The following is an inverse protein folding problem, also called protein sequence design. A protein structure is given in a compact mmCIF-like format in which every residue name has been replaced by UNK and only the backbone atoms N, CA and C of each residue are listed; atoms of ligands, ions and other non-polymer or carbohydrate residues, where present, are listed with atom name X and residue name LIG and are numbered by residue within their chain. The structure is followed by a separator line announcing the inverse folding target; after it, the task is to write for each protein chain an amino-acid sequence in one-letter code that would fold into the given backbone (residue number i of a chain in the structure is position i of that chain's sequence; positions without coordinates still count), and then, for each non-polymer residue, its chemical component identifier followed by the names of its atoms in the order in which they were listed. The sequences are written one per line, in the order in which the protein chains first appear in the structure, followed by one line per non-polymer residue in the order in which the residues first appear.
data_IF_087855937633
#
_entry.id   IF_087855937633
#
_cell.length_a   1.000
_cell.length_b   1.000
_cell.length_c   1.000
_cell.angle_alpha   90.00
_cell.angle_beta   90.00
_cell.angle_gamma   90.00
#
_symmetry.space_group_name_H-M   'P 1'
#
loop_
_entity.id
_entity.type
_entity.pdbx_description
1 polymer ?
#
# COMPACT_ATOMS: atom_id res chain seq x y z
N UNK A 1 -31.24 -2.37 49.99
CA UNK A 1 -32.32 -3.46 50.92
C UNK A 1 -33.01 -2.18 51.34
N UNK A 2 -34.82 -2.19 51.06
CA UNK A 2 -35.41 -2.72 49.85
C UNK A 2 -36.04 -1.84 49.90
N UNK A 3 -37.11 -1.71 48.96
CA UNK A 3 -38.09 -1.89 48.17
C UNK A 3 -39.49 -0.38 48.67
N UNK A 4 -39.68 0.00 47.61
CA UNK A 4 -40.48 -0.30 46.41
C UNK A 4 -41.82 0.44 47.01
N UNK A 5 -42.94 1.27 46.39
CA UNK A 5 -43.92 1.42 45.83
C UNK A 5 -44.36 2.31 44.87
N UNK A 6 -44.94 1.65 43.51
CA UNK A 6 -45.31 2.45 42.49
C UNK A 6 -46.32 3.28 42.40
N UNK A 7 -47.05 4.25 41.96
CA UNK A 7 -48.20 4.11 41.37
C UNK A 7 -48.30 4.77 39.77
N UNK A 8 -48.18 5.06 38.46
CA UNK A 8 -49.17 5.51 37.74
C UNK A 8 -49.93 4.95 37.64
N UNK A 9 -51.07 5.34 36.33
CA UNK A 9 -51.10 6.30 35.23
C UNK A 9 -51.87 7.12 35.43
N UNK A 10 -52.00 8.12 33.97
CA UNK A 10 -52.91 8.83 33.23
C UNK A 10 -52.67 9.31 32.09
N UNK A 11 -52.91 9.33 30.42
CA UNK A 11 -52.33 10.16 29.86
C UNK A 11 -53.28 11.35 29.72
N UNK A 12 -52.54 12.54 29.45
CA UNK A 12 -53.45 13.39 28.00
C UNK A 12 -52.27 14.19 27.59
N UNK A 13 -52.42 14.38 25.92
CA UNK A 13 -51.95 15.80 25.31
C UNK A 13 -52.61 16.49 24.93
N UNK A 14 -51.67 17.80 24.74
CA UNK A 14 -51.36 18.44 24.06
C UNK A 14 -50.24 19.28 23.93
N UNK A 15 -49.61 19.28 22.77
CA UNK A 15 -49.46 19.86 21.52
C UNK A 15 -48.55 20.98 20.96
N UNK A 16 -47.24 20.68 21.16
CA UNK A 16 -46.15 21.67 20.91
C UNK A 16 -46.00 21.78 19.09
N UNK A 17 -45.77 23.20 18.54
CA UNK A 17 -45.71 23.79 17.78
C UNK A 17 -44.12 24.49 17.19
N UNK A 18 -43.60 23.26 16.48
CA UNK A 18 -42.18 24.20 15.84
C UNK A 18 -42.44 25.29 14.54
N UNK A 19 -42.39 26.17 14.82
CA UNK A 19 -41.98 27.11 13.51
C UNK A 19 -40.76 27.06 12.40
N UNK A 20 -40.90 26.81 11.18
CA UNK A 20 -40.20 26.93 10.18
C UNK A 20 -40.70 26.96 8.52
N UNK A 21 -40.99 27.90 8.33
CA UNK A 21 -40.61 28.14 6.99
C UNK A 21 -40.99 29.25 6.20
N UNK A 22 -40.63 30.34 5.64
CA UNK A 22 -41.05 31.11 4.59
C UNK A 22 -39.66 31.30 3.86
N UNK A 23 -40.20 30.63 2.43
CA UNK A 23 -39.84 30.95 1.17
C UNK A 23 -40.13 32.41 0.76
N UNK A 24 -38.68 33.20 0.38
CA UNK A 24 -38.97 34.12 -0.18
C UNK A 24 -37.64 34.00 -1.67
N UNK A 25 -38.19 33.41 -3.21
CA UNK A 25 -37.51 33.59 -4.25
C UNK A 25 -37.72 34.49 -5.04
N UNK A 26 -36.74 35.45 -5.40
CA UNK A 26 -36.48 36.48 -6.22
C UNK A 26 -36.24 36.02 -7.06
N UNK A 27 -36.96 36.07 -8.42
CA UNK A 27 -36.19 35.54 -10.14
C UNK A 27 -35.87 37.51 -10.14
N UNK A 28 -34.48 37.24 -11.04
CA UNK A 28 -34.34 38.55 -11.90
C UNK A 28 -33.51 37.38 -13.14
N UNK A 29 -34.04 37.75 -14.07
CA UNK A 29 -33.59 37.77 -15.81
C UNK A 29 -33.07 38.48 -16.49
N UNK A 30 -31.75 38.66 -17.16
CA UNK A 30 -31.46 39.08 -18.67
C UNK A 30 -31.56 40.20 -18.62
N UNK A 31 -29.66 40.71 -19.35
CA UNK A 31 -29.60 41.43 -20.28
C UNK A 31 -29.20 42.71 -20.87
N UNK A 32 -28.06 42.84 -21.04
CA UNK A 32 -26.98 43.85 -22.05
C UNK A 32 -26.76 45.12 -22.26
N UNK A 33 -25.59 45.43 -22.83
CA UNK A 33 -24.57 45.21 -23.54
C UNK A 33 -23.56 46.13 -23.37
N UNK A 34 -22.35 45.50 -24.23
CA UNK A 34 -20.93 45.80 -24.41
C UNK A 34 -20.94 47.30 -25.14
N UNK A 35 -19.65 48.40 -25.12
CA UNK A 35 -18.97 49.28 -25.20
C UNK A 35 -17.96 49.38 -25.73
N UNK A 36 -17.23 49.12 -26.86
CA UNK A 36 -15.97 49.76 -27.00
C UNK A 36 -15.95 50.96 -27.00
N UNK A 37 -14.61 51.62 -26.66
CA UNK A 37 -13.21 52.99 -27.35
C UNK A 37 -12.15 52.81 -26.38
N UNK A 38 -11.42 52.66 -27.37
CA UNK A 38 -9.59 53.52 -27.53
C UNK A 38 -9.22 54.17 -26.34
N UNK A 39 -7.70 53.67 -26.05
CA UNK A 39 -6.90 54.70 -25.70
C UNK A 39 -6.45 56.15 -26.06
N UNK A 40 -6.35 57.06 -25.52
CA UNK A 40 -4.31 57.01 -25.35
C UNK A 40 -3.65 57.66 -23.99
N UNK A 41 -2.22 57.30 -23.93
CA UNK A 41 -1.19 57.38 -23.56
C UNK A 41 -0.93 58.89 -23.37
N UNK A 42 -0.53 59.61 -22.19
CA UNK A 42 1.26 59.41 -22.26
C UNK A 42 1.72 59.27 -20.73
N UNK A 43 3.12 58.67 -20.81
CA UNK A 43 4.20 59.01 -20.09
C UNK A 43 4.23 59.58 -17.96
N UNK A 44 5.48 59.08 -17.67
CA UNK A 44 5.66 58.48 -16.94
C UNK A 44 6.23 58.91 -15.44
N UNK A 45 6.23 57.99 -14.82
CA UNK A 45 6.20 57.77 -13.00
C UNK A 45 7.27 56.94 -12.53
N UNK A 46 8.80 57.09 -12.07
CA UNK A 46 9.18 56.39 -12.04
C UNK A 46 9.15 55.73 -10.60
N UNK A 47 9.10 54.76 -10.09
CA UNK A 47 9.87 54.38 -9.27
C UNK A 47 10.01 52.38 -8.75
N UNK A 48 11.23 52.26 -8.37
CA UNK A 48 11.85 50.90 -7.73
C UNK A 48 11.73 49.61 -8.49
N UNK A 49 12.42 49.27 -8.77
CA UNK A 49 12.92 47.80 -8.88
C UNK A 49 12.56 46.87 -7.76
N UNK A 50 11.96 46.11 -7.90
CA UNK A 50 12.26 45.03 -6.69
C UNK A 50 12.85 43.93 -6.92
N UNK A 51 13.80 43.55 -7.00
CA UNK A 51 14.41 42.49 -7.99
C UNK A 51 14.14 41.05 -6.87
N UNK A 52 13.15 40.51 -6.76
CA UNK A 52 13.39 38.83 -6.34
C UNK A 52 14.48 38.13 -7.05
N UNK A 53 15.79 38.20 -5.36
CA UNK A 53 17.25 37.05 -5.92
C UNK A 53 16.45 36.08 -5.68
N UNK A 54 16.30 34.94 -6.66
CA UNK A 54 16.49 33.63 -6.67
C UNK A 54 17.49 33.11 -5.46
N UNK A 55 17.49 32.21 -4.13
CA UNK A 55 17.92 31.62 -3.42
C UNK A 55 18.96 30.49 -3.96
N UNK A 56 20.07 30.81 -4.31
CA UNK A 56 20.81 30.18 -4.72
C UNK A 56 21.67 28.99 -3.28
N UNK A 57 20.89 27.76 -3.20
CA UNK A 57 21.57 27.05 -1.89
C UNK A 57 22.54 26.35 -2.32
N UNK A 58 23.86 27.21 -2.20
CA UNK A 58 25.21 26.02 -2.30
C UNK A 58 25.38 25.13 -1.68
N UNK A 59 25.89 24.31 -3.12
CA UNK A 59 26.25 22.50 -2.95
C UNK A 59 27.20 22.61 -2.28
N UNK A 60 27.28 21.94 -0.89
CA UNK A 60 28.53 21.33 -0.47
C UNK A 60 28.93 19.87 -1.07
N UNK A 61 30.03 20.46 -1.46
CA UNK A 61 31.27 19.41 -2.35
C UNK A 61 31.91 18.17 -0.91
N UNK A 62 31.47 16.72 -1.47
CA UNK A 62 31.62 16.12 -0.28
C UNK A 62 33.07 16.06 -0.86
N UNK A 63 34.41 16.02 -0.63
CA UNK A 63 35.48 15.08 -0.91
C UNK A 63 35.88 14.16 -0.18
N UNK A 64 35.53 13.27 -1.75
CA UNK A 64 36.35 11.69 -1.07
C UNK A 64 37.24 11.48 -0.44
N UNK A 65 37.03 10.69 0.80
CA UNK A 65 38.58 10.23 1.70
C UNK A 65 38.00 8.82 2.05
N UNK A 66 38.18 7.96 1.22
CA UNK A 66 38.24 6.62 1.07
C UNK A 66 39.20 5.81 0.52
N UNK A 67 39.71 4.84 1.29
CA UNK A 67 40.93 4.10 0.70
C UNK A 67 42.07 4.76 1.03
N UNK A 68 43.02 4.21 1.98
CA UNK A 68 44.40 3.98 2.45
C UNK A 68 44.47 3.21 3.56
N UNK A 69 44.56 2.29 3.58
CA UNK A 69 45.34 1.15 4.81
C UNK A 69 44.97 0.03 4.62
N UNK A 70 46.09 -1.08 3.71
CA UNK A 70 46.54 -2.35 3.78
C UNK A 70 48.11 -1.83 4.16
N UNK A 71 48.04 -3.16 4.85
CA UNK A 71 49.68 -3.78 5.35
C UNK A 71 50.40 -3.35 6.63
N UNK A 72 50.30 -3.99 7.22
CA UNK A 72 51.13 -4.73 8.36
C UNK A 72 52.60 -4.28 8.76
N UNK A 73 53.00 -4.14 9.79
CA UNK A 73 54.04 -5.09 10.74
C UNK A 73 53.70 -4.76 12.55
N UNK A 74 54.15 -6.08 12.55
CA UNK A 74 54.81 -5.87 14.13
C UNK A 74 54.27 -5.13 15.13
N UNK A 75 54.62 -6.20 16.20
CA UNK A 75 54.63 -6.51 17.79
C UNK A 75 55.13 -5.11 18.70
N UNK A 76 54.37 -4.87 19.95
CA UNK A 76 54.75 -5.26 21.03
C UNK A 76 53.40 -5.64 22.43
N UNK A 77 52.97 -6.51 23.06
CA UNK A 77 52.97 -6.78 23.90
C UNK A 77 51.93 -5.52 24.65
N UNK A 78 50.45 -5.80 25.75
CA UNK A 78 50.25 -6.13 26.69
C UNK A 78 48.73 -6.12 26.89
N UNK A 79 48.11 -7.32 27.59
CA UNK A 79 46.60 -7.63 27.51
C UNK A 79 46.01 -6.82 28.60
N UNK A 80 44.77 -6.71 28.97
CA UNK A 80 44.41 -6.85 29.56
C UNK A 80 42.97 -7.60 29.08
N UNK A 81 42.29 -8.93 29.78
CA UNK A 81 41.43 -9.79 30.24
C UNK A 81 40.36 -9.43 29.79
N UNK A 82 39.32 -10.32 28.82
CA UNK A 82 37.66 -10.55 28.73
C UNK A 82 37.34 -11.38 29.02
N UNK A 83 36.19 -11.70 30.58
CA UNK A 83 35.52 -12.94 31.10
C UNK A 83 34.82 -13.91 29.54
N UNK A 84 34.91 -15.17 29.98
CA UNK A 84 34.47 -16.17 29.27
C UNK A 84 33.90 -16.52 29.48
N UNK A 85 32.44 -17.10 28.73
CA UNK A 85 31.00 -17.05 29.54
C UNK A 85 30.91 -18.81 28.22
N UNK A 86 30.68 -19.90 28.70
CA UNK A 86 30.46 -20.56 28.68
C UNK A 86 29.49 -21.22 27.01
N UNK A 87 30.52 -22.23 26.45
CA UNK A 87 29.55 -22.95 25.42
C UNK A 87 28.70 -23.90 26.83
N UNK A 88 27.24 -24.27 26.49
CA UNK A 88 26.46 -25.53 26.51
C UNK A 88 25.62 -25.30 26.01
N UNK A 89 24.92 -25.79 24.91
CA UNK A 89 23.82 -26.18 23.97
C UNK A 89 24.38 -27.64 23.51
N UNK A 90 23.14 -28.62 24.30
CA UNK A 90 23.06 -29.99 23.80
C UNK A 90 22.78 -30.25 22.40
N UNK A 91 22.77 -31.06 22.01
CA UNK A 91 21.98 -31.40 20.43
C UNK A 91 20.80 -31.61 20.38
N UNK A 92 20.07 -31.06 20.50
CA UNK A 92 18.69 -31.76 19.52
C UNK A 92 18.96 -31.86 18.43
N UNK A 93 18.05 -33.37 18.05
CA UNK A 93 18.21 -34.14 16.84
C UNK A 93 17.06 -33.76 15.74
N UNK A 94 17.38 -32.44 15.27
CA UNK A 94 16.08 -32.27 14.18
C UNK A 94 16.33 -32.94 12.95
N UNK A 95 16.05 -34.10 12.25
CA UNK A 95 16.26 -35.22 11.36
C UNK A 95 15.73 -34.10 10.49
N UNK A 96 16.06 -33.34 9.77
CA UNK A 96 16.18 -32.49 8.35
C UNK A 96 15.75 -33.72 7.43
N UNK A 97 14.31 -34.02 7.05
CA UNK A 97 14.13 -34.52 5.79
C UNK A 97 14.57 -33.89 4.60
N UNK A 98 15.13 -33.97 3.82
CA UNK A 98 15.19 -33.33 2.22
C UNK A 98 14.35 -34.17 1.54
N UNK A 99 13.16 -33.93 1.10
CA UNK A 99 12.57 -33.89 0.49
C UNK A 99 13.17 -33.91 -1.41
N UNK A 100 13.29 -34.59 -1.76
CA UNK A 100 13.65 -34.23 -3.26
C UNK A 100 12.64 -34.27 -4.23
N UNK A 101 12.53 -32.87 -5.04
CA UNK A 101 12.52 -32.58 -5.83
C UNK A 101 11.24 -34.02 -6.64
N UNK A 102 10.37 -33.89 -6.80
CA UNK A 102 9.25 -34.64 -7.89
C UNK A 102 8.84 -34.13 -9.24
N UNK A 103 9.43 -34.05 -9.92
CA UNK A 103 9.04 -33.39 -11.10
C UNK A 103 7.77 -34.41 -11.45
N UNK A 104 6.25 -33.78 -11.49
CA UNK A 104 5.63 -34.77 -12.40
C UNK A 104 5.45 -34.08 -13.66
N UNK A 105 6.31 -34.91 -14.55
CA UNK A 105 5.96 -35.20 -15.84
C UNK A 105 4.83 -35.80 -16.12
N UNK A 106 3.59 -35.01 -16.90
CA UNK A 106 2.04 -35.52 -16.99
C UNK A 106 2.12 -34.89 -18.92
N UNK A 107 2.87 -35.81 -19.29
CA UNK A 107 2.91 -35.45 -21.05
C UNK A 107 1.07 -36.15 -21.67
N UNK A 108 0.73 -34.87 -22.12
CA UNK A 108 -0.22 -35.32 -22.77
C UNK A 108 -0.07 -36.00 -23.92
N UNK A 109 -0.74 -37.29 -23.87
CA UNK A 109 -0.77 -38.18 -25.20
C UNK A 109 -1.38 -37.32 -26.84
N UNK A 110 -0.50 -36.96 -27.59
CA UNK A 110 -0.86 -36.59 -28.66
C UNK A 110 -1.03 -38.09 -29.56
N UNK A 111 -2.49 -38.54 -30.00
CA UNK A 111 -2.74 -39.27 -30.77
C UNK A 111 -1.63 -38.81 -32.06
N UNK A 112 -0.32 -39.22 -32.47
CA UNK A 112 -0.13 -39.26 -33.96
C UNK A 112 -0.79 -40.04 -34.91
N UNK A 113 -1.26 -39.36 -35.88
CA UNK A 113 -1.32 -40.04 -36.98
C UNK A 113 -0.16 -40.73 -37.99
N UNK A 114 -0.51 -41.59 -38.16
CA UNK A 114 0.48 -42.43 -39.56
C UNK A 114 -0.69 -42.70 -40.51
N UNK A 115 -0.49 -42.41 -41.67
CA UNK A 115 -1.40 -42.70 -43.18
C UNK A 115 0.10 -43.80 -43.67
N UNK A 116 -0.37 -44.43 -43.84
CA UNK A 116 0.52 -45.74 -45.04
C UNK A 116 -0.85 -46.29 -45.89
N UNK A 117 -0.83 -46.97 -46.98
CA UNK A 117 -1.58 -47.70 -47.93
C UNK A 117 -1.32 -49.09 -47.87
N UNK A 118 -2.25 -49.71 -48.19
CA UNK A 118 -2.41 -51.11 -49.32
C UNK A 118 -3.60 -51.51 -48.70
N UNK A 119 -4.12 -52.58 -50.39
CA UNK A 119 -5.07 -53.57 -50.58
C UNK A 119 -5.49 -54.72 -49.84
N UNK A 120 -6.21 -55.18 -49.64
CA UNK A 120 -6.78 -56.24 -49.67
C UNK A 120 -8.16 -57.05 -49.36
N UNK A 121 -9.01 -57.44 -50.39
CA UNK A 121 -10.20 -57.74 -50.33
C UNK A 121 -10.33 -59.05 -49.85
N UNK A 122 -11.63 -59.36 -49.32
CA UNK A 122 -11.97 -60.27 -48.65
C UNK A 122 -13.59 -60.51 -48.13
N UNK A 123 -14.85 -60.33 -48.55
CA UNK A 123 -15.84 -60.74 -47.84
C UNK A 123 -15.95 -62.31 -48.15
N UNK A 124 -16.55 -63.00 -46.49
CA UNK A 124 -18.43 -62.42 -46.47
C UNK A 124 -18.92 -63.12 -45.30
N UNK A 125 -19.96 -62.41 -44.91
CA UNK A 125 -21.22 -62.80 -44.27
C UNK A 125 -21.97 -63.08 -43.58
N UNK A 126 -23.00 -62.47 -42.79
CA UNK A 126 -24.05 -62.80 -41.27
C UNK A 126 -23.26 -62.38 -40.04
N UNK A 127 -24.56 -62.27 -39.03
CA UNK A 127 -25.82 -62.04 -39.24
C UNK A 127 -26.79 -60.56 -38.76
N UNK A 128 -27.44 -60.03 -38.86
CA UNK A 128 -28.19 -59.05 -38.20
C UNK A 128 -28.80 -59.25 -36.67
N UNK A 129 -28.27 -58.80 -35.89
CA UNK A 129 -28.67 -58.86 -34.34
C UNK A 129 -29.38 -57.21 -34.33
N UNK A 130 -30.78 -57.14 -33.24
CA UNK A 130 -31.60 -56.42 -32.91
C UNK A 130 -30.86 -55.41 -32.25
N UNK A 131 -31.62 -54.20 -31.81
CA UNK A 131 -30.65 -52.92 -31.21
C UNK A 131 -31.12 -53.33 -30.39
N UNK A 132 -29.87 -53.98 -29.23
CA UNK A 132 -30.20 -54.00 -27.66
C UNK A 132 -29.79 -52.82 -27.29
N UNK A 133 -30.77 -52.35 -27.06
CA UNK A 133 -30.68 -51.22 -26.19
C UNK A 133 -29.81 -51.05 -24.72
N UNK A 134 -28.86 -51.00 -25.25
CA UNK A 134 -27.70 -50.72 -24.21
C UNK A 134 -28.17 -48.91 -23.24
N UNK A 135 -29.05 -48.90 -22.46
CA UNK A 135 -28.76 -47.40 -21.66
C UNK A 135 -27.25 -47.33 -21.61
N UNK A 136 -27.17 -46.85 -22.57
CA UNK A 136 -26.03 -45.25 -21.69
C UNK A 136 -26.80 -44.68 -20.64
N UNK A 137 -26.65 -44.53 -19.90
CA UNK A 137 -27.38 -43.74 -18.46
C UNK A 137 -26.19 -42.63 -18.68
N UNK A 138 -26.57 -42.36 -19.49
CA UNK A 138 -25.89 -40.74 -19.66
C UNK A 138 -26.23 -40.61 -17.88
N UNK A 139 -25.47 -40.20 -17.63
CA UNK A 139 -25.15 -39.02 -16.13
C UNK A 139 -25.54 -37.92 -16.46
N UNK A 140 -26.96 -37.37 -16.51
CA UNK A 140 -27.30 -36.28 -16.08
C UNK A 140 -26.63 -35.90 -15.10
N UNK A 141 -25.50 -35.06 -15.45
CA UNK A 141 -24.72 -34.24 -14.54
C UNK A 141 -26.14 -33.33 -13.69
N UNK A 142 -26.91 -33.55 -13.25
CA UNK A 142 -27.70 -32.50 -12.14
C UNK A 142 -26.72 -31.33 -11.98
N UNK A 143 -26.98 -30.40 -12.90
CA UNK A 143 -26.60 -28.87 -12.52
C UNK A 143 -27.43 -28.74 -11.29
N UNK A 144 -26.45 -27.95 -10.37
CA UNK A 144 -26.73 -27.49 -9.31
C UNK A 144 -27.40 -26.16 -9.33
N UNK A 145 -28.20 -25.93 -8.58
CA UNK A 145 -28.87 -24.67 -8.41
C UNK A 145 -27.87 -23.81 -8.23
N UNK A 146 -27.93 -22.24 -9.00
CA UNK A 146 -27.28 -21.44 -8.76
C UNK A 146 -26.92 -20.65 -7.89
N UNK A 147 -28.33 -21.01 -6.88
CA UNK A 147 -28.09 -20.77 -5.10
C UNK A 147 -27.13 -21.34 -4.32
N UNK A 148 -27.01 -22.78 -4.45
CA UNK A 148 -25.96 -23.51 -4.15
C UNK A 148 -24.66 -23.51 -4.49
N UNK A 149 -24.00 -22.80 -5.18
CA UNK A 149 -23.09 -23.01 -5.93
C UNK A 149 -22.06 -20.95 -4.85
N UNK A 150 -21.00 -21.15 -4.54
CA UNK A 150 -20.54 -20.17 -3.97
C UNK A 150 -20.32 -18.80 -4.12
N UNK A 151 -19.92 -19.08 -5.47
CA UNK A 151 -19.43 -18.18 -6.63
C UNK A 151 -20.26 -18.52 -8.31
N UNK A 152 -20.15 -17.64 -8.66
CA UNK A 152 -20.88 -17.30 -10.57
C UNK A 152 -19.64 -18.01 -11.02
N UNK A 153 -20.41 -19.24 -12.13
CA UNK A 153 -19.76 -19.76 -13.18
C UNK A 153 -18.46 -18.69 -14.13
N UNK A 154 -17.80 -19.17 -14.53
CA UNK A 154 -16.35 -17.99 -14.87
C UNK A 154 -17.47 -17.77 -16.55
N UNK A 155 -18.20 -18.56 -17.12
CA UNK A 155 -18.72 -18.26 -18.44
C UNK A 155 -19.70 -17.02 -18.06
N UNK A 156 -20.00 -16.92 -17.24
CA UNK A 156 -21.24 -16.06 -16.31
C UNK A 156 -20.11 -14.28 -16.74
N UNK A 157 -19.20 -14.52 -16.64
CA UNK A 157 -17.83 -13.32 -16.98
C UNK A 157 -18.38 -12.65 -17.98
N UNK A 158 -18.53 -13.23 -19.14
CA UNK A 158 -18.80 -13.09 -20.69
C UNK A 158 -20.00 -11.95 -20.69
N UNK A 159 -20.96 -11.92 -20.17
CA UNK A 159 -22.43 -11.48 -20.29
C UNK A 159 -22.46 -10.38 -19.10
N UNK A 160 -21.73 -10.30 -18.11
CA UNK A 160 -21.88 -9.12 -17.14
C UNK A 160 -20.82 -7.60 -18.21
N UNK A 161 -22.27 -6.70 -17.74
CA UNK A 161 -21.98 -5.55 -18.12
C UNK A 161 -20.96 -5.10 -17.05
N UNK A 162 -20.84 -4.57 -15.68
CA UNK A 162 -20.38 -4.09 -14.61
C UNK A 162 -18.84 -4.79 -14.97
N UNK A 163 -18.44 -6.18 -14.90
CA UNK A 163 -17.47 -6.63 -15.63
C UNK A 163 -16.45 -5.85 -16.66
N UNK A 164 -17.61 -5.28 -17.67
CA UNK A 164 -17.27 -4.71 -19.31
C UNK A 164 -16.89 -3.38 -19.03
N UNK A 165 -18.13 -2.67 -17.95
CA UNK A 165 -17.63 -1.30 -17.80
C UNK A 165 -16.06 -0.96 -16.58
N UNK A 166 -15.94 -1.97 -15.94
CA UNK A 166 -15.04 -2.07 -15.05
C UNK A 166 -13.55 -1.77 -15.55
N UNK A 167 -13.63 -2.88 -16.52
CA UNK A 167 -12.17 -3.14 -17.35
C UNK A 167 -12.20 -2.22 -18.18
N UNK A 168 -12.81 -0.81 -19.01
CA UNK A 168 -13.44 0.11 -19.77
C UNK A 168 -13.27 1.20 -18.94
N UNK A 169 -12.96 1.29 -17.51
CA UNK A 169 -13.01 2.59 -16.31
C UNK A 169 -11.28 1.98 -16.27
N UNK A 170 -10.56 1.13 -16.11
CA UNK A 170 -8.97 0.63 -15.92
C UNK A 170 -8.20 1.19 -16.71
N UNK A 171 -9.13 1.27 -18.03
CA UNK A 171 -8.28 1.13 -19.15
C UNK A 171 -7.36 -0.12 -19.73
N UNK A 172 -7.83 -0.95 -19.15
CA UNK A 172 -7.80 -2.25 -19.29
C UNK A 172 -7.63 -2.69 -20.91
N UNK A 173 -6.33 -3.25 -21.49
CA UNK A 173 -6.14 -3.89 -22.69
C UNK A 173 -6.98 -5.39 -23.16
N UNK A 174 -8.01 -5.29 -23.82
CA UNK A 174 -8.66 -6.64 -24.46
C UNK A 174 -8.38 -7.80 -24.34
N UNK A 175 -6.74 -7.92 -24.48
CA UNK A 175 -5.83 -9.46 -23.72
C UNK A 175 -6.06 -9.72 -22.38
N UNK A 176 -6.21 -8.67 -21.45
CA UNK A 176 -7.12 -9.40 -20.54
C UNK A 176 -8.12 -9.83 -19.62
N UNK A 177 -8.79 -11.44 -19.77
CA UNK A 177 -9.53 -11.44 -19.85
C UNK A 177 -11.11 -11.54 -18.77
N UNK A 178 -11.78 -11.45 -19.52
CA UNK A 178 -13.03 -11.05 -17.85
C UNK A 178 -13.63 -11.82 -17.41
N UNK A 179 -12.76 -13.28 -17.58
CA UNK A 179 -12.77 -14.31 -16.22
C UNK A 179 -11.87 -14.40 -15.27
N UNK A 180 -10.70 -13.68 -15.80
CA UNK A 180 -9.87 -13.32 -14.88
C UNK A 180 -10.29 -12.00 -13.47
N UNK A 181 -10.56 -11.08 -14.76
CA UNK A 181 -11.57 -10.16 -13.83
C UNK A 181 -12.42 -10.58 -12.79
N UNK A 182 -13.38 -11.45 -13.23
CA UNK A 182 -14.31 -12.25 -12.26
C UNK A 182 -13.59 -12.80 -10.70
N UNK A 183 -12.75 -13.44 -11.54
CA UNK A 183 -11.23 -14.42 -10.11
C UNK A 183 -11.63 -13.16 -9.47
N UNK A 184 -10.95 -12.25 -9.72
CA UNK A 184 -10.46 -10.64 -8.78
C UNK A 184 -11.49 -10.41 -7.58
N UNK A 185 -12.81 -10.75 -8.07
CA UNK A 185 -14.08 -9.76 -7.19
C UNK A 185 -14.24 -11.00 -6.22
N UNK A 186 -13.94 -12.21 -6.30
CA UNK A 186 -14.09 -13.55 -5.83
C UNK A 186 -13.39 -13.51 -4.26
N UNK A 187 -13.59 -13.32 -2.87
CA UNK A 187 -12.72 -13.71 -1.46
C UNK A 187 -12.67 -14.92 -1.12
N UNK A 188 -11.66 -15.48 -0.61
CA UNK A 188 -11.58 -16.36 -0.25
C UNK A 188 -12.80 -16.76 1.41
N UNK A 189 -13.76 -15.69 1.93
CA UNK A 189 -14.54 -15.95 2.60
C UNK A 189 -15.60 -16.28 2.07
N UNK A 190 -16.16 -15.82 0.55
CA UNK A 190 -17.08 -16.26 -0.33
C UNK A 190 -16.80 -17.44 -0.79
N UNK A 191 -15.71 -18.01 -1.14
CA UNK A 191 -15.56 -19.31 -2.10
C UNK A 191 -13.99 -20.02 -1.65
N UNK A 192 -14.18 -20.84 -0.89
CA UNK A 192 -13.56 -21.76 -0.27
C UNK A 192 -11.98 -22.46 -1.11
N UNK A 193 -12.60 -22.27 -2.34
CA UNK A 193 -11.83 -23.03 -3.65
C UNK A 193 -10.65 -22.09 -4.17
N UNK A 194 -8.99 -22.62 -3.55
CA UNK A 194 -8.03 -21.82 -3.73
C UNK A 194 -8.47 -21.51 -5.67
N UNK A 195 -9.26 -22.36 -6.80
CA UNK A 195 -9.14 -22.31 -8.11
C UNK A 195 -9.99 -20.79 -8.47
N UNK A 196 -11.05 -20.87 -7.85
CA UNK A 196 -12.24 -19.69 -7.61
C UNK A 196 -11.77 -18.76 -7.13
N UNK A 197 -11.03 -18.92 -5.98
CA UNK A 197 -10.77 -17.24 -5.28
C UNK A 197 -9.97 -16.69 -5.36
N UNK A 198 -9.98 -15.25 -4.90
CA UNK A 198 -8.32 -14.39 -5.71
C UNK A 198 -7.29 -14.25 -4.54
N UNK A 199 -7.33 -15.14 -3.64
CA UNK A 199 -6.02 -15.45 -2.46
C UNK A 199 -4.89 -15.39 -3.11
N UNK A 200 -4.82 -16.35 -3.65
CA UNK A 200 -2.78 -16.51 -4.36
C UNK A 200 -2.53 -15.49 -5.35
N UNK A 201 -3.79 -14.71 -5.66
CA UNK A 201 -3.80 -13.29 -6.92
C UNK A 201 -2.96 -12.36 -5.80
N UNK A 202 -4.10 -12.23 -4.77
CA UNK A 202 -3.94 -11.40 -3.46
C UNK A 202 -2.34 -10.98 -3.05
N UNK A 203 -2.00 -12.32 -2.87
CA UNK A 203 -0.89 -12.70 -2.49
C UNK A 203 0.74 -11.86 -3.33
N UNK A 204 0.50 -12.61 -4.44
CA UNK A 204 1.36 -11.91 -5.38
C UNK A 204 1.22 -10.43 -5.65
N UNK A 205 -0.10 -9.83 -5.82
CA UNK A 205 -0.12 -8.03 -5.62
C UNK A 205 0.57 -7.52 -4.04
N UNK A 206 0.52 -8.11 -3.11
CA UNK A 206 0.98 -7.45 -2.23
C UNK A 206 2.39 -7.30 -2.45
N UNK A 207 3.17 -8.39 -2.47
CA UNK A 207 4.47 -8.42 -3.00
C UNK A 207 4.96 -7.63 -4.22
N UNK A 208 4.25 -7.23 -5.05
CA UNK A 208 4.58 -6.77 -6.22
C UNK A 208 3.84 -4.82 -5.52
N UNK A 209 3.27 -4.80 -5.13
CA UNK A 209 3.08 -3.34 -4.48
C UNK A 209 3.26 -3.13 -3.56
N UNK A 210 3.92 -3.58 -2.60
CA UNK A 210 5.26 -3.66 -1.64
C UNK A 210 6.57 -3.12 -2.40
N UNK A 211 6.86 -4.43 -3.38
CA UNK A 211 8.13 -3.82 -4.06
C UNK A 211 8.23 -2.89 -4.52
N UNK A 212 7.29 -2.07 -5.36
CA UNK A 212 7.51 -0.98 -5.84
C UNK A 212 6.94 0.34 -5.22
N UNK A 213 6.40 0.14 -3.92
CA UNK A 213 5.94 1.44 -3.64
C UNK A 213 7.56 1.35 -2.44
N UNK A 214 7.71 0.49 -1.83
CA UNK A 214 9.45 0.67 -1.25
C UNK A 214 10.39 0.89 -2.05
N UNK A 215 10.90 0.04 -3.18
CA UNK A 215 11.55 1.00 -4.11
C UNK A 215 11.17 2.33 -4.22
N UNK A 216 9.91 3.04 -4.96
CA UNK A 216 10.15 4.04 -4.88
C UNK A 216 10.56 4.88 -3.84
N UNK A 217 10.05 4.78 -2.58
CA UNK A 217 10.25 5.44 -1.26
C UNK A 217 11.86 5.35 -1.15
N UNK A 218 12.30 4.32 -0.60
CA UNK A 218 13.93 4.46 -0.64
C UNK A 218 14.48 4.81 -2.03
N UNK A 219 14.59 5.26 -3.31
CA UNK A 219 14.91 5.44 -4.09
C UNK A 219 14.88 7.53 -3.80
N UNK A 220 13.83 7.81 -3.91
CA UNK A 220 13.58 9.28 -3.79
C UNK A 220 13.54 9.63 -2.23
N UNK A 221 13.63 9.11 -0.99
CA UNK A 221 13.97 9.98 0.12
C UNK A 221 14.56 8.37 0.81
N UNK A 222 16.36 8.60 0.57
CA UNK A 222 17.38 7.27 0.95
C UNK A 222 17.44 7.79 2.47
N UNK A 223 17.00 8.68 3.21
CA UNK A 223 17.54 9.08 4.09
C UNK A 223 15.91 8.84 5.36
N UNK A 224 14.84 8.21 5.10
CA UNK A 224 14.05 7.97 5.78
C UNK A 224 13.86 6.76 6.60
N UNK A 225 13.46 7.36 7.67
CA UNK A 225 13.47 6.44 9.18
C UNK A 225 12.67 5.25 8.51
N UNK A 226 12.77 3.91 9.78
CA UNK A 226 12.46 3.15 9.21
C UNK A 226 10.42 2.96 9.79
N UNK A 227 10.67 3.38 10.67
CA UNK A 227 9.17 3.97 11.19
C UNK A 227 8.33 4.43 10.28
N UNK A 228 9.01 5.59 9.78
CA UNK A 228 8.27 6.32 8.55
C UNK A 228 8.16 6.07 7.57
N UNK A 229 9.09 5.17 7.23
CA UNK A 229 9.01 4.38 5.74
C UNK A 229 7.75 2.83 5.74
N UNK A 230 7.61 2.53 7.29
CA UNK A 230 6.28 1.30 7.11
C UNK A 230 4.81 2.48 7.08
N UNK A 231 4.96 3.44 8.64
CA UNK A 231 3.87 4.53 7.87
C UNK A 231 3.36 5.09 6.68
N UNK A 232 4.47 5.28 5.31
CA UNK A 232 4.25 5.89 4.52
C UNK A 232 3.54 4.99 3.66
N UNK A 233 4.34 3.61 3.46
CA UNK A 233 4.18 2.45 2.60
C UNK A 233 2.57 2.03 3.14
N UNK A 234 2.14 1.92 4.59
CA UNK A 234 0.42 1.70 4.94
C UNK A 234 -0.46 2.84 4.18
N UNK A 235 0.66 4.22 4.18
CA UNK A 235 -0.66 5.39 3.49
C UNK A 235 -0.77 5.44 2.22
N UNK A 236 0.05 4.59 1.02
CA UNK A 236 0.21 4.30 -0.01
C UNK A 236 -0.83 2.97 -0.27
N UNK A 237 -0.42 1.74 0.08
CA UNK A 237 -0.87 0.66 -0.65
C UNK A 237 -1.64 -0.26 1.01
N UNK A 238 -1.90 0.53 1.94
CA UNK A 238 -2.57 -0.07 3.30
C UNK A 238 -4.03 -0.30 2.86
N UNK A 239 -4.66 -1.45 3.67
CA UNK A 239 -6.02 -1.75 3.80
C UNK A 239 -7.37 -0.25 3.38
N UNK A 240 -7.02 0.85 4.45
CA UNK A 240 -7.77 1.48 3.92
C UNK A 240 -7.27 2.89 2.69
N UNK A 241 -6.20 2.43 2.22
CA UNK A 241 -5.83 3.34 1.27
C UNK A 241 -6.30 2.76 0.27
N UNK A 242 -6.65 1.15 -0.24
CA UNK A 242 -6.54 0.10 -1.42
C UNK A 242 -8.56 0.36 -1.10
N UNK A 243 -9.00 0.46 0.08
CA UNK A 243 -10.58 0.06 -0.05
C UNK A 243 -11.02 1.76 -0.84
N UNK A 244 -10.12 2.84 -0.36
CA UNK A 244 -10.81 3.79 -0.99
C UNK A 244 -10.85 3.87 -2.69
N UNK A 245 -9.15 3.16 -3.01
CA UNK A 245 -8.85 2.66 -4.71
C UNK A 245 -10.38 1.87 -4.86
N UNK A 246 -10.72 0.91 -4.37
CA UNK A 246 -11.73 0.07 -5.09
C UNK A 246 -13.25 0.89 -5.01
N UNK A 247 -13.24 1.51 -4.14
CA UNK A 247 -14.94 2.73 -4.12
C UNK A 247 -14.44 3.78 -5.40
N UNK A 248 -13.39 4.12 -5.64
CA UNK A 248 -12.98 5.32 -7.05
C UNK A 248 -12.98 4.51 -7.64
N UNK A 249 -13.05 3.28 -8.46
CA UNK A 249 -12.78 2.58 -9.07
C UNK A 249 -14.73 2.03 -9.35
N UNK A 250 -15.28 2.44 -8.78
CA UNK A 250 -16.95 2.08 -8.25
C UNK A 250 -16.95 0.68 -8.39
N UNK A 251 -16.30 -0.07 -7.04
CA UNK A 251 -16.58 -1.77 -7.36
C UNK A 251 -17.66 -1.62 -6.12
N UNK A 252 -19.01 -2.61 -6.05
CA UNK A 252 -19.84 -2.33 -5.41
C UNK A 252 -19.60 -3.60 -4.35
N UNK A 253 -20.01 -3.81 -3.12
CA UNK A 253 -19.93 -5.14 -2.51
C UNK A 253 -21.70 -5.73 -2.98
N UNK A 254 -21.51 -7.44 -3.16
CA UNK A 254 -22.47 -7.96 -3.16
C UNK A 254 -23.33 -7.90 -1.73
N UNK A 255 -24.64 -8.50 -1.48
CA UNK A 255 -25.17 -8.12 -0.51
C UNK A 255 -25.14 -9.37 0.31
N UNK A 256 -25.10 -10.87 -0.27
CA UNK A 256 -24.30 -12.41 0.01
C UNK A 256 -23.66 -12.78 -1.22
N UNK A 257 -22.46 -13.41 -0.61
CA UNK A 257 -21.70 -14.04 -2.29
C UNK A 257 -22.62 -15.44 -2.58
N UNK A 258 -22.89 -15.69 -3.99
CA UNK A 258 -23.30 -16.64 -4.38
C UNK A 258 -23.35 -16.73 -5.93
N UNK A 259 -24.22 -17.81 -6.61
CA UNK A 259 -23.65 -18.07 -8.24
C UNK A 259 -24.30 -17.01 -8.90
N UNK A 260 -25.87 -16.84 -8.67
CA UNK A 260 -26.60 -15.76 -8.92
C UNK A 260 -26.09 -14.57 -9.32
N UNK A 261 -25.34 -14.33 -8.16
CA UNK A 261 -24.80 -13.25 -7.92
C UNK A 261 -24.12 -12.77 -9.28
N UNK A 262 -23.85 -11.60 -10.26
CA UNK A 262 -23.20 -10.57 -11.52
C UNK A 262 -22.19 -10.83 -10.96
N UNK A 263 -20.81 -11.44 -12.02
CA UNK A 263 -19.69 -11.76 -11.37
C UNK A 263 -18.81 -9.98 -11.28
N UNK A 264 -19.68 -9.13 -11.59
CA UNK A 264 -18.98 -7.50 -11.43
C UNK A 264 -19.14 -6.83 -10.03
N UNK A 265 -19.67 -7.87 -9.62
CA UNK A 265 -19.78 -7.84 -7.71
C UNK A 265 -18.53 -7.88 -7.05
N UNK A 266 -18.12 -7.63 -5.76
CA UNK A 266 -17.16 -7.87 -4.55
C UNK A 266 -17.94 -8.44 -4.16
N UNK A 267 -17.57 -10.23 -4.27
CA UNK A 267 -17.97 -11.15 -3.32
C UNK A 267 -17.43 -12.09 -1.96
N UNK A 268 -18.08 -11.39 -0.58
CA UNK A 268 -17.56 -12.01 0.35
C UNK A 268 -18.71 -11.86 1.77
N UNK A 269 -18.18 -12.81 2.10
CA UNK A 269 -19.51 -13.04 3.67
C UNK A 269 -19.15 -11.83 4.22
N UNK A 270 -20.16 -11.39 4.27
CA UNK A 270 -20.14 -9.41 4.91
C UNK A 270 -20.09 -9.76 6.57
N UNK A 271 -19.27 -9.31 6.62
CA UNK A 271 -19.30 -8.55 8.91
C UNK A 271 -20.99 -8.17 9.00
N UNK A 272 -21.83 -8.55 9.85
CA UNK A 272 -23.06 -7.67 10.07
C UNK A 272 -22.75 -6.70 11.29
N UNK A 273 -23.19 -5.02 10.84
CA UNK A 273 -22.83 -4.40 11.79
C UNK A 273 -23.61 -4.93 13.06
N UNK A 274 -22.78 -4.80 14.43
CA UNK A 274 -23.08 -4.84 16.00
C UNK A 274 -22.41 -6.78 16.10
N UNK A 275 -22.06 -7.27 15.04
CA UNK A 275 -21.52 -8.67 15.42
C UNK A 275 -19.96 -8.13 15.59
N UNK A 276 -19.37 -9.14 16.85
CA UNK A 276 -17.87 -9.04 17.02
C UNK A 276 -16.92 -9.23 15.77
N UNK A 277 -16.08 -8.60 15.93
CA UNK A 277 -14.77 -9.07 15.07
C UNK A 277 -14.47 -10.66 15.42
N UNK A 278 -14.32 -11.17 14.30
CA UNK A 278 -13.97 -12.69 14.11
C UNK A 278 -12.35 -12.34 14.52
N UNK A 279 -12.25 -13.86 15.89
CA UNK A 279 -10.99 -13.91 16.36
C UNK A 279 -10.04 -13.74 15.44
N UNK A 280 -9.79 -14.39 14.04
CA UNK A 280 -8.89 -14.72 13.20
C UNK A 280 -8.28 -12.88 12.63
N UNK A 281 -9.56 -12.33 12.68
CA UNK A 281 -8.89 -10.50 12.67
C UNK A 281 -9.20 -9.79 13.82
N UNK A 282 -9.41 -10.21 14.80
CA UNK A 282 -9.26 -9.51 16.23
C UNK A 282 -7.41 -9.27 16.57
N UNK A 283 -7.25 -8.24 16.50
CA UNK A 283 -5.84 -8.02 17.08
C UNK A 283 -5.65 -8.34 18.43
N UNK A 284 -5.20 -9.68 18.49
CA UNK A 284 -4.79 -9.73 20.21
C UNK A 284 -3.42 -8.73 20.65
N UNK A 285 -3.62 -7.77 21.93
CA UNK A 285 -2.67 -7.29 22.01
C UNK A 285 -1.58 -8.26 23.01
N UNK A 286 -0.66 -8.29 22.05
CA UNK A 286 0.45 -9.40 22.74
C UNK A 286 0.76 -8.51 23.98
N UNK A 287 1.44 -9.43 24.96
CA UNK A 287 2.17 -8.96 25.93
C UNK A 287 3.06 -7.97 25.98
N UNK A 288 3.03 -7.38 26.75
CA UNK A 288 3.82 -5.42 26.64
C UNK A 288 5.25 -6.12 26.33
N UNK A 289 5.89 -6.81 25.40
CA UNK A 289 7.50 -7.20 24.99
C UNK A 289 7.82 -5.91 24.11
N UNK A 290 8.54 -4.92 24.15
CA UNK A 290 8.81 -4.01 22.75
C UNK A 290 9.63 -4.94 21.78
N UNK A 291 8.77 -4.73 20.52
CA UNK A 291 9.11 -5.07 19.55
C UNK A 291 10.12 -4.55 18.92
N UNK A 292 11.65 -4.91 18.49
CA UNK A 292 12.36 -4.08 17.58
C UNK A 292 11.93 -3.72 16.31
N UNK A 293 12.70 -2.71 15.70
CA UNK A 293 12.40 -2.93 14.63
C UNK A 293 13.35 -3.58 13.38
N UNK A 294 13.81 -4.22 13.23
CA UNK A 294 14.70 -5.05 12.90
C UNK A 294 13.93 -6.44 13.27
N UNK A 295 13.05 -6.71 14.23
CA UNK A 295 12.21 -8.05 14.13
C UNK A 295 11.02 -7.75 13.54
N UNK A 296 10.27 -6.13 13.42
CA UNK A 296 9.56 -6.17 11.88
C UNK A 296 10.04 -6.46 10.88
N UNK A 297 10.95 -5.98 10.51
CA UNK A 297 11.45 -6.13 8.80
C UNK A 297 11.50 -7.72 8.87
N UNK A 298 11.88 -8.66 9.88
CA UNK A 298 12.14 -9.95 9.46
C UNK A 298 11.10 -10.82 9.52
N UNK A 299 10.17 -10.47 10.33
CA UNK A 299 8.89 -11.27 11.19
C UNK A 299 7.67 -10.78 10.87
N UNK A 300 7.11 -9.73 10.62
CA UNK A 300 6.11 -8.42 10.73
C UNK A 300 5.38 -9.03 8.74
N UNK A 301 4.41 -8.11 8.52
CA UNK A 301 4.14 -7.99 7.45
C UNK A 301 4.58 -6.78 7.01
N UNK A 302 4.56 -6.36 5.03
CA UNK A 302 4.96 -5.51 4.77
C UNK A 302 5.12 -3.87 5.18
N UNK A 303 4.10 -3.45 6.60
CA UNK A 303 3.73 -2.28 6.81
C UNK A 303 4.53 -2.70 8.43
N UNK A 304 5.09 -3.50 9.05
CA UNK A 304 5.46 -3.46 10.16
C UNK A 304 4.86 -3.60 11.39
N UNK A 305 3.41 -4.19 10.87
CA UNK A 305 2.11 -4.49 11.92
C UNK A 305 2.52 -5.40 13.20
N UNK A 306 1.89 -5.46 14.29
CA UNK A 306 2.13 -6.40 15.25
C UNK A 306 1.34 -7.95 15.13
N UNK A 307 0.89 -8.24 14.04
CA UNK A 307 0.70 -8.98 13.74
C UNK A 307 0.63 -10.09 12.25
N UNK A 308 0.32 -10.81 12.34
CA UNK A 308 0.85 -11.39 10.84
C UNK A 308 -0.91 -11.36 9.82
N UNK A 309 -1.09 -11.42 8.74
CA UNK A 309 -1.76 -11.27 7.80
C UNK A 309 -2.98 -12.52 7.93
N UNK A 310 -3.87 -12.83 8.59
CA UNK A 310 -4.67 -13.82 8.13
C UNK A 310 -4.58 -14.84 7.47
N UNK A 311 -4.37 -16.05 7.32
CA UNK A 311 -4.19 -17.15 6.02
C UNK A 311 -5.38 -17.29 5.56
N UNK A 312 -5.60 -17.47 3.88
CA UNK A 312 -6.71 -17.45 3.42
C UNK A 312 -7.33 -18.63 3.26
N UNK A 313 -6.52 -19.60 4.55
CA UNK A 313 -7.61 -20.78 4.90
C UNK A 313 -8.42 -20.01 6.02
N UNK A 314 -7.88 -19.71 7.27
CA UNK A 314 -8.49 -19.35 8.17
C UNK A 314 -9.79 -17.73 7.68
N UNK A 315 -9.38 -17.42 6.44
CA UNK A 315 -10.26 -16.48 6.00
C UNK A 315 -11.93 -17.43 5.46
N UNK A 316 -11.47 -18.69 4.90
CA UNK A 316 -12.46 -19.50 4.82
C UNK A 316 -13.91 -19.35 5.72
N UNK A 317 -14.82 -19.12 4.78
CA UNK A 317 -15.81 -18.99 5.56
C UNK A 317 -16.06 -18.11 6.91
N UNK A 318 -15.10 -17.10 7.41
CA UNK A 318 -15.47 -16.33 7.99
C UNK A 318 -16.24 -15.49 7.34
N UNK A 319 -16.64 -13.75 8.23
CA UNK A 319 -17.57 -12.84 7.75
C UNK A 319 -16.48 -11.82 7.79
N UNK A 320 -16.25 -10.85 7.02
CA UNK A 320 -15.17 -10.65 6.50
C UNK A 320 -15.11 -8.77 6.73
N UNK A 321 -14.61 -7.72 7.09
CA UNK A 321 -15.43 -6.40 6.77
C UNK A 321 -15.05 -5.65 5.38
N UNK A 322 -15.65 -5.20 4.89
CA UNK A 322 -15.97 -4.65 3.65
C UNK A 322 -14.18 -4.13 3.26
N UNK A 323 -13.59 -3.29 3.89
CA UNK A 323 -12.45 -3.05 3.29
C UNK A 323 -11.06 -4.23 3.58
N UNK A 324 -11.48 -5.30 4.03
CA UNK A 324 -10.56 -6.33 4.41
C UNK A 324 -10.65 -7.01 2.42
N UNK A 325 -12.13 -6.79 2.03
CA UNK A 325 -12.27 -7.69 0.84
C UNK A 325 -11.74 -7.04 -0.38
N UNK A 326 -12.25 -5.41 -0.30
CA UNK A 326 -11.93 -4.25 -1.27
C UNK A 326 -9.94 -3.91 -1.35
N UNK A 327 -8.97 -4.20 -0.09
CA UNK A 327 -7.68 -4.62 -0.73
C UNK A 327 -7.58 -6.13 -1.13
N UNK A 328 -8.02 -7.41 -1.23
CA UNK A 328 -7.61 -8.58 -1.61
C UNK A 328 -8.10 -8.14 -3.22
N UNK A 329 -9.78 -7.71 -3.34
CA UNK A 329 -9.63 -7.66 -5.10
C UNK A 329 -7.98 -6.61 -5.61
N UNK A 330 -7.85 -5.23 -4.99
CA UNK A 330 -6.78 -4.63 -5.66
C UNK A 330 -5.71 -5.25 -5.55
N UNK A 331 -5.18 -5.70 -4.54
CA UNK A 331 -4.20 -6.72 -4.55
C UNK A 331 -3.97 -7.54 -5.93
N UNK A 332 -5.29 -8.61 -5.79
CA UNK A 332 -5.66 -9.72 -6.62
C UNK A 332 -5.51 -8.88 -8.51
N UNK A 333 -6.00 -7.93 -8.61
CA UNK A 333 -6.11 -7.12 -9.72
C UNK A 333 -4.90 -7.20 -10.20
N UNK A 334 -4.10 -6.43 -9.39
CA UNK A 334 -2.25 -6.53 -9.81
C UNK A 334 -1.38 -7.50 -10.41
N UNK A 335 -1.96 -8.98 -8.90
CA UNK A 335 -1.24 -9.83 -9.25
C UNK A 335 -1.75 -10.19 -11.09
N UNK A 336 -2.89 -9.88 -11.06
CA UNK A 336 -3.44 -10.96 -12.41
C UNK A 336 -2.80 -10.09 -13.38
N UNK A 337 -2.83 -8.73 -13.29
CA UNK A 337 -2.33 -7.72 -14.10
C UNK A 337 -0.88 -8.24 -14.87
N UNK A 338 -0.24 -8.74 -13.66
CA UNK A 338 0.91 -8.94 -13.74
C UNK A 338 1.51 -10.37 -14.35
N UNK A 339 0.26 -11.20 -14.45
CA UNK A 339 0.31 -12.64 -14.98
C UNK A 339 -0.17 -12.47 -16.08
N UNK A 340 -1.08 -11.66 -17.01
CA UNK A 340 -0.93 -11.36 -18.26
C UNK A 340 -0.62 -10.28 -19.38
N UNK A 341 -0.05 -9.59 -18.64
CA UNK A 341 0.27 -8.50 -19.18
C UNK A 341 2.07 -7.98 -18.97
N UNK A 342 2.20 -8.34 -17.92
CA UNK A 342 3.57 -8.69 -17.62
C UNK A 342 3.90 -6.94 -17.03
N UNK A 343 5.41 -7.32 -16.24
CA UNK A 343 5.81 -5.54 -15.36
C UNK A 343 6.12 -4.17 -16.25
N UNK A 344 5.97 -4.06 -17.73
CA UNK A 344 5.72 -2.80 -18.04
C UNK A 344 4.54 -2.31 -17.82
N UNK A 345 3.23 -3.04 -18.16
CA UNK A 345 1.98 -2.49 -18.00
C UNK A 345 1.68 -2.16 -16.24
N UNK A 346 1.89 -3.21 -15.43
CA UNK A 346 2.01 -3.15 -14.44
C UNK A 346 2.77 -1.63 -13.87
N UNK A 347 3.93 -1.32 -13.79
CA UNK A 347 4.76 -0.37 -13.30
C UNK A 347 3.99 1.07 -13.93
N UNK A 348 3.97 1.18 -15.50
CA UNK A 348 2.83 2.57 -15.93
C UNK A 348 1.07 2.27 -15.00
N UNK A 349 0.09 1.13 -14.76
CA UNK A 349 -0.42 1.02 -14.11
C UNK A 349 -0.61 1.42 -12.06
N UNK A 350 0.52 1.30 -11.71
CA UNK A 350 1.13 1.63 -10.91
C UNK A 350 1.29 2.65 -10.48
N UNK A 351 2.07 3.40 -11.09
CA UNK A 351 2.44 4.90 -10.91
C UNK A 351 0.99 5.79 -11.39
N UNK A 352 0.39 5.53 -12.35
CA UNK A 352 -0.79 6.24 -12.65
C UNK A 352 -1.88 5.84 -11.58
N UNK A 353 -2.28 4.63 -10.90
CA UNK A 353 -3.66 5.00 -9.84
C UNK A 353 -3.07 4.60 -8.49
N UNK A 354 -1.63 4.94 -8.05
CA UNK A 354 -0.99 4.50 -6.74
C UNK A 354 -0.09 5.50 -6.42
N UNK A 355 0.69 5.69 -7.42
CA UNK A 355 2.03 6.85 -7.01
C UNK A 355 1.26 8.71 -7.43
N UNK A 356 -0.03 8.49 -8.32
CA UNK A 356 -0.73 9.60 -8.85
C UNK A 356 -1.35 10.41 -7.10
N UNK A 357 -1.64 9.51 -6.26
CA UNK A 357 -1.95 9.78 -4.77
C UNK A 357 -0.85 10.83 -3.83
N UNK A 358 -1.46 12.22 -3.76
CA UNK A 358 -0.58 13.00 -3.10
C UNK A 358 -0.18 12.55 -1.27
N UNK A 359 1.38 12.11 -0.61
CA UNK A 359 1.52 11.58 0.79
C UNK A 359 2.23 13.06 1.04
N UNK A 360 2.08 14.05 2.28
CA UNK A 360 2.59 14.50 2.79
C UNK A 360 3.48 13.73 3.74
N UNK A 361 4.71 13.40 3.57
CA UNK A 361 6.02 12.30 4.61
C UNK A 361 6.11 13.25 5.70
N UNK A 362 5.96 14.88 5.49
CA UNK A 362 6.35 15.58 6.76
C UNK A 362 5.56 15.70 8.00
N UNK A 363 4.47 14.87 7.56
CA UNK A 363 3.01 14.97 9.14
C UNK A 363 3.31 13.27 9.29
N UNK A 364 3.89 12.43 8.86
CA UNK A 364 3.99 11.32 9.49
C UNK A 364 5.59 11.14 10.54
N UNK A 365 6.28 11.73 10.74
CA UNK A 365 7.10 12.05 11.24
C UNK A 365 6.89 12.59 12.89
N UNK A 366 6.96 11.54 14.19
CA UNK A 366 6.81 11.93 15.35
C UNK A 366 8.25 11.84 15.78
N UNK A 367 8.90 12.93 16.60
CA UNK A 367 9.62 13.23 17.23
C UNK A 367 9.71 13.26 18.41
N UNK A 368 10.13 12.36 19.94
CA UNK A 368 10.70 12.09 21.34
C UNK A 368 11.04 13.25 22.19
N UNK A 369 12.31 13.33 21.00
CA UNK A 369 13.59 14.32 21.59
C UNK A 369 14.44 15.40 20.39
N UNK A 370 14.08 15.84 19.91
CA UNK A 370 14.61 16.48 18.65
C UNK A 370 15.60 17.22 18.90
N UNK A 371 15.84 17.90 20.22
CA UNK A 371 17.00 18.58 20.32
C UNK A 371 18.53 17.64 20.46
N UNK A 372 18.04 16.81 21.24
CA UNK A 372 18.98 15.75 21.63
C UNK A 372 19.57 14.33 20.54
N UNK A 373 18.42 14.21 19.10
CA UNK A 373 18.44 13.53 18.15
C UNK A 373 19.79 14.51 17.02
N UNK A 374 19.34 15.92 16.72
CA UNK A 374 19.97 16.44 16.26
C UNK A 374 21.48 17.04 16.64
N UNK A 375 22.02 17.14 17.98
CA UNK A 375 23.16 17.22 18.65
C UNK A 375 23.57 15.69 18.15
N UNK A 376 23.30 14.19 18.48
CA UNK A 376 23.98 13.20 17.62
C UNK A 376 23.95 13.47 16.47
N UNK A 377 23.16 13.72 15.54
CA UNK A 377 23.77 13.90 14.09
C UNK A 377 24.49 14.64 13.98
N UNK A 378 24.46 15.83 14.07
CA UNK A 378 25.85 16.70 13.77
C UNK A 378 27.34 15.62 14.89
N UNK A 379 27.40 15.55 15.58
CA UNK A 379 28.21 14.47 16.27
C UNK A 379 28.65 13.15 15.09
N UNK A 380 27.97 12.43 14.25
CA UNK A 380 28.14 11.29 14.12
C UNK A 380 28.21 11.89 12.10
N UNK A 381 28.34 13.16 11.55
CA UNK A 381 28.32 13.61 10.49
C UNK A 381 29.96 14.70 10.61
N UNK A 382 30.59 14.93 11.55
CA UNK A 382 31.68 15.31 12.17
C UNK A 382 30.91 17.34 12.18
N UNK A 383 29.48 17.70 12.05
CA UNK A 383 29.73 19.11 12.27
C UNK A 383 29.96 19.07 13.56
N UNK A 384 30.05 20.90 13.86
CA UNK A 384 29.93 21.60 14.78
C UNK A 384 28.79 21.23 15.94
N UNK A 385 28.55 21.53 17.26
CA UNK A 385 27.86 21.55 18.14
C UNK A 385 26.66 22.38 17.44
N UNK A 386 25.10 21.97 17.75
CA UNK A 386 24.22 22.31 17.30
C UNK A 386 24.21 23.57 18.52
N UNK A 387 23.81 24.64 18.12
CA UNK A 387 23.47 25.66 18.97
C UNK A 387 22.21 26.43 18.96
N UNK A 388 20.86 27.02 19.46
CA UNK A 388 19.95 27.23 19.17
C UNK A 388 20.40 28.97 19.74
N UNK A 389 19.79 29.31 18.22
CA UNK A 389 19.91 31.39 18.17
C UNK A 389 18.54 32.12 18.29
N UNK A 390 17.96 33.27 18.50
CA UNK A 390 16.70 34.03 18.43
C UNK A 390 17.28 34.17 16.84
N UNK A 391 16.02 34.47 16.28
CA UNK A 391 16.27 35.03 15.24
C UNK A 391 15.88 36.57 15.01
N UNK A 392 14.11 35.94 15.79
CA UNK A 392 13.14 37.40 16.05
C UNK A 392 12.34 36.95 17.11
N UNK A 393 12.08 37.95 17.36
CA UNK A 393 10.78 37.98 18.69
C UNK A 393 9.57 38.90 18.76
N UNK A 394 8.65 38.83 19.03
CA UNK A 394 7.47 39.90 19.00
C UNK A 394 6.83 39.14 20.22
N UNK A 395 6.30 40.04 21.01
CA UNK A 395 5.07 40.20 21.96
C UNK A 395 5.51 39.08 23.30
N UNK A 396 6.70 39.70 23.72
CA UNK A 396 7.61 38.46 24.44
C UNK A 396 6.46 38.32 26.04
N UNK A 397 6.18 39.42 26.24
CA UNK A 397 5.00 39.70 27.74
C UNK A 397 3.80 39.81 27.03
N UNK A 398 3.59 39.46 26.07
CA UNK A 398 1.91 39.12 25.48
C UNK A 398 1.41 37.81 26.06
N UNK A 399 -0.10 37.61 25.72
CA UNK A 399 -0.29 36.42 25.84
C UNK A 399 -0.05 35.55 24.73
N UNK A 400 0.04 35.76 23.35
CA UNK A 400 0.58 35.48 22.24
C UNK A 400 1.99 35.85 21.56
N UNK A 401 2.97 35.05 22.50
CA UNK A 401 4.25 35.80 21.65
C UNK A 401 5.03 35.19 20.67
N UNK A 402 5.46 34.94 19.82
CA UNK A 402 5.93 34.79 18.61
C UNK A 402 7.65 34.67 18.76
N UNK A 403 8.12 34.02 19.14
CA UNK A 403 9.30 33.52 18.88
C UNK A 403 10.05 32.54 17.71
N UNK A 404 11.03 33.04 17.42
CA UNK A 404 11.95 32.62 16.01
C UNK A 404 12.64 32.21 16.04
N UNK A 405 13.09 30.95 16.31
CA UNK A 405 14.19 30.50 16.77
C UNK A 405 15.38 29.35 15.68
N UNK A 406 16.49 29.89 15.47
CA UNK A 406 17.06 28.82 14.38
C UNK A 406 18.28 27.88 14.89
N UNK A 407 18.37 27.00 14.74
CA UNK A 407 19.34 25.78 14.99
C UNK A 407 20.74 26.53 13.87
N UNK A 408 21.87 26.68 14.36
CA UNK A 408 23.33 27.22 13.88
C UNK A 408 24.34 25.75 14.39
N UNK A 409 24.61 25.04 12.86
CA UNK A 409 26.25 24.36 13.26
C UNK A 409 27.04 25.29 12.49
N UNK A 410 28.01 25.93 13.35
CA UNK A 410 28.77 27.01 13.28
C UNK A 410 28.01 28.24 12.93
N UNK A 411 28.24 28.92 11.13
CA UNK A 411 27.91 29.79 10.83
C UNK A 411 26.15 29.12 9.86
N UNK A 412 26.50 27.83 9.80
CA UNK A 412 25.40 27.39 8.45
C UNK A 412 23.81 27.16 9.51
N UNK A 413 22.39 27.74 9.04
CA UNK A 413 21.44 27.56 9.49
C UNK A 413 20.62 25.61 8.99
N UNK A 414 20.53 25.19 10.30
CA UNK A 414 20.30 23.81 10.25
C UNK A 414 18.66 23.54 9.85
N UNK A 415 17.80 24.56 10.72
CA UNK A 415 16.53 24.58 10.99
C UNK A 415 16.16 25.87 11.71
N UNK A 416 14.64 26.21 11.15
CA UNK A 416 14.21 27.28 11.60
C UNK A 416 12.58 26.92 12.31
N UNK A 417 11.97 27.40 13.25
CA UNK A 417 10.82 27.00 13.95
C UNK A 417 10.61 27.85 14.97
N UNK A 418 9.52 28.45 14.70
CA UNK A 418 8.34 29.49 15.25
C UNK A 418 7.42 28.97 16.65
N UNK A 419 7.63 29.53 17.83
CA UNK A 419 6.92 29.27 18.78
C UNK A 419 5.97 29.65 19.64
N UNK A 420 5.03 29.52 20.51
CA UNK A 420 4.49 30.73 21.43
C UNK A 420 5.81 30.73 23.08
N UNK A 421 6.65 29.96 22.94
CA UNK A 421 7.65 29.73 24.38
C UNK A 421 8.82 29.44 23.46
N UNK A 422 9.86 30.13 24.36
CA UNK A 422 10.96 29.61 23.76
C UNK A 422 11.66 28.31 23.47
N UNK A 423 11.45 27.36 24.15
CA UNK A 423 11.18 25.96 24.15
C UNK A 423 10.36 25.31 23.35
N UNK A 424 9.27 25.75 22.91
CA UNK A 424 8.96 25.07 21.67
C UNK A 424 9.45 25.80 20.61
N UNK A 425 9.65 27.00 20.48
CA UNK A 425 10.67 27.40 19.04
C UNK A 425 11.83 26.91 18.96
N UNK A 426 12.72 26.46 20.04
CA UNK A 426 13.53 25.58 19.95
C UNK A 426 13.42 23.92 18.92
N UNK A 427 12.56 23.37 20.44
CA UNK A 427 11.78 21.93 19.62
C UNK A 427 11.34 21.68 18.43
N UNK A 428 10.75 23.38 18.04
CA UNK A 428 10.04 22.89 16.22
C UNK A 428 11.21 23.51 15.27
N UNK A 429 12.64 24.12 15.67
CA UNK A 429 13.64 24.10 15.04
C UNK A 429 14.20 23.07 14.72
N UNK A 430 14.68 21.96 15.62
CA UNK A 430 15.35 20.79 15.77
C UNK A 430 14.13 19.60 15.14
N UNK A 431 13.47 19.79 14.99
CA UNK A 431 12.33 19.03 14.11
C UNK A 431 12.13 19.40 12.64
N UNK A 432 12.75 20.99 12.76
CA UNK A 432 12.36 20.89 11.28
C UNK A 432 13.38 20.57 10.50
N UNK A 433 14.96 20.43 11.33
CA UNK A 433 16.55 20.39 10.85
C UNK A 433 16.09 19.04 10.63
N UNK A 434 15.43 17.80 11.52
CA UNK A 434 15.52 16.53 11.47
C UNK A 434 14.60 16.13 10.11
N UNK A 435 13.48 17.17 9.84
CA UNK A 435 12.71 16.56 8.78
C UNK A 435 13.41 17.22 7.42
N UNK A 436 14.28 18.10 7.60
CA UNK A 436 14.90 18.52 6.25
C UNK A 436 16.13 17.63 5.82
N UNK A 437 16.61 17.20 7.01
CA UNK A 437 17.58 15.40 7.05
C UNK A 437 17.09 14.54 6.43
N UNK A 438 15.87 14.21 6.87
CA UNK A 438 15.49 12.76 6.28
C UNK A 438 14.50 13.05 5.47
N UNK A 439 13.98 13.94 4.75
CA UNK A 439 13.29 14.48 3.13
C UNK A 439 14.60 14.91 2.58
N UNK A 440 15.60 14.77 2.59
CA UNK A 440 16.30 14.77 0.98
C UNK A 440 15.95 14.11 0.08
N UNK A 441 15.95 14.65 -0.56
CA UNK A 441 15.46 14.04 -2.48
C UNK A 441 16.39 14.33 -3.47
N UNK A 442 16.93 13.41 -4.38
CA UNK A 442 17.68 13.47 -5.05
C UNK A 442 16.94 14.00 -6.71
N UNK A 443 17.73 14.65 -7.43
CA UNK A 443 17.21 15.33 -8.22
C UNK A 443 16.89 14.23 -9.53
N UNK A 444 18.13 13.28 -9.93
CA UNK A 444 18.40 12.30 -10.54
C UNK A 444 17.86 10.73 -9.43
N UNK A 445 16.93 10.07 -9.85
CA UNK A 445 16.69 8.77 -9.16
C UNK A 445 16.87 7.55 -10.24
N UNK A 446 17.51 6.80 -10.14
CA UNK A 446 17.10 5.42 -11.25
C UNK A 446 16.40 4.30 -10.17
N UNK A 447 15.46 3.69 -10.79
CA UNK A 447 14.49 2.61 -9.72
C UNK A 447 15.77 1.08 -10.23
N UNK A 448 15.61 0.44 -9.97
CA UNK A 448 16.31 -0.85 -9.65
C UNK A 448 15.33 -1.13 -10.22
N UNK A 449 14.21 -1.83 -10.98
CA UNK A 449 13.61 -2.62 -11.44
C UNK A 449 13.46 -1.82 -13.19
N UNK A 450 13.95 -0.73 -13.09
CA UNK A 450 13.89 0.43 -14.30
C UNK A 450 14.97 -0.58 -15.31
N UNK A 451 15.75 -1.17 -14.62
CA UNK A 451 17.23 -2.41 -15.29
C UNK A 451 16.52 -3.27 -15.64
N UNK A 452 15.80 -3.97 -14.95
CA UNK A 452 15.15 -5.40 -15.29
C UNK A 452 14.82 -5.76 -16.97
N UNK A 453 14.01 -4.45 -17.56
CA UNK A 453 13.42 -4.32 -19.02
C UNK A 453 14.39 -3.92 -19.83
N UNK A 454 14.53 -4.76 -20.72
CA UNK A 454 15.73 -4.76 -21.77
C UNK A 454 15.32 -3.38 -22.97
N UNK A 455 13.91 -3.31 -23.02
CA UNK A 455 13.47 -2.19 -24.11
C UNK A 455 13.84 -0.96 -23.53
N UNK A 456 13.54 -0.66 -21.64
CA UNK A 456 14.13 0.63 -21.09
C UNK A 456 15.65 0.89 -20.34
N UNK A 457 16.69 0.20 -20.90
CA UNK A 457 17.81 0.12 -20.17
C UNK A 457 18.54 1.32 -19.98
N UNK A 458 17.88 2.46 -19.56
CA UNK A 458 19.17 3.61 -19.44
C UNK A 458 20.20 2.90 -18.06
N UNK A 459 21.34 2.98 -18.20
CA UNK A 459 22.15 2.86 -18.09
C UNK A 459 21.87 3.02 -16.07
N UNK A 460 22.48 2.01 -15.29
CA UNK A 460 21.90 2.22 -13.82
C UNK A 460 23.06 3.45 -13.14
N UNK A 461 23.08 4.26 -12.83
CA UNK A 461 23.24 5.33 -11.71
C UNK A 461 23.81 4.50 -10.41
N UNK A 462 24.01 4.44 -9.32
CA UNK A 462 24.41 4.30 -7.71
C UNK A 462 23.52 5.15 -7.13
N UNK A 463 22.42 4.80 -6.57
CA UNK A 463 21.36 5.55 -5.49
C UNK A 463 22.27 6.20 -4.48
N UNK A 464 22.19 6.92 -3.56
CA UNK A 464 22.53 7.57 -2.87
C UNK A 464 22.13 6.31 -1.39
N UNK A 465 22.44 5.87 -0.43
CA UNK A 465 22.53 4.81 0.16
C UNK A 465 22.94 5.53 2.09
N UNK A 466 21.85 5.65 2.81
CA UNK A 466 22.01 5.89 4.14
C UNK A 466 22.77 5.15 4.62
N UNK A 467 23.88 5.95 6.16
CA UNK A 467 23.85 4.95 6.94
C UNK A 467 23.24 4.61 8.09
N UNK A 468 21.42 4.85 7.77
CA UNK A 468 20.72 4.95 8.97
C UNK A 468 20.20 5.78 9.60
N UNK A 469 19.04 5.57 10.80
CA UNK A 469 18.46 6.61 11.36
C UNK A 469 19.41 6.89 12.64
N UNK A 470 19.12 7.84 13.12
CA UNK A 470 20.04 8.58 14.20
C UNK A 470 19.42 8.00 15.77
N UNK A 471 19.92 7.20 15.97
CA UNK A 471 19.41 6.37 17.20
C UNK A 471 19.91 7.00 18.37
N UNK A 472 19.33 7.53 19.44
CA UNK A 472 19.31 8.17 20.60
C UNK A 472 19.42 7.01 21.87
#
# INVERSE_FOLDING_TARGET
MSELLALAPDETKIGSTQPTTEFLSFHWNSQFPSLLLSLPLPLPFALFSCTTSPFLMKRIRFSRCATERLASTTSNTTTPRRPSCIHNVAPSNYKIRLQTRFQSTAAAASDAIPAEMDAGAAEPVAPESKPSASSSRAHTRRRLPLEQLPSPHPHSASQSIKLAALRSRLSLPERFPLQTLARTLVHPSADADPAFNNASLSILGANLLGYYTTEYLMCNYPRLPMSVMFAAQDAYIGPKALALISREWGIEAAAAPGGEVDPGLLQFKRLQAGSGIPGVLKQELPWKWNKTTTHKILATDEFGSDQKPPSPHDLARTPVPVQEAAQSFVRALIGSLQLHLGTPLVKRFFRDHFLSRQLDLSTLFDFRTPTRDVSRLCAREGFEPPVARLISETGRLSRHPVFVVGIYSGKDKLGEGAGSSLDEAKVRAAAAALKAWYLYRPLEVTVPSSTENELDAKKWRPNMVDCGEVIV
#
